data_IF_994857037355
#
_entry.id   IF_994857037355
#
_cell.length_a   1.000
_cell.length_b   1.000
_cell.length_c   1.000
_cell.angle_alpha   90.00
_cell.angle_beta   90.00
_cell.angle_gamma   90.00
#
_symmetry.space_group_name_H-M   'P 1'
#
loop_
_entity.id
_entity.type
_entity.pdbx_description
1 polymer ?
#
# COMPACT_ATOMS: atom_id res chain seq x y z
N UNK A 1 -38.94 51.46 57.70
CA UNK A 1 -37.66 50.43 57.40
C UNK A 1 -37.82 49.29 56.22
N UNK A 2 -37.31 49.58 54.79
CA UNK A 2 -36.64 48.81 54.26
C UNK A 2 -36.72 47.49 53.90
N UNK A 3 -37.76 47.06 53.14
CA UNK A 3 -37.09 46.08 51.98
C UNK A 3 -37.69 45.59 50.42
N UNK A 4 -37.19 46.27 49.83
CA UNK A 4 -37.01 45.94 48.81
C UNK A 4 -37.23 44.49 47.76
N UNK A 5 -37.82 43.81 47.70
CA UNK A 5 -37.33 42.48 46.92
C UNK A 5 -37.67 42.80 45.39
N UNK A 6 -36.78 42.53 44.79
CA UNK A 6 -36.42 42.32 43.22
C UNK A 6 -36.34 41.16 42.63
N UNK A 7 -37.34 40.89 42.15
CA UNK A 7 -37.62 39.61 41.12
C UNK A 7 -36.46 39.43 40.25
N UNK A 8 -35.50 38.73 40.06
CA UNK A 8 -34.77 38.67 38.85
C UNK A 8 -35.32 37.64 37.88
N UNK A 9 -34.94 38.00 36.80
CA UNK A 9 -36.46 36.89 35.75
C UNK A 9 -34.41 36.15 35.14
N UNK A 10 -34.83 35.10 35.16
CA UNK A 10 -33.25 34.25 34.93
C UNK A 10 -33.59 34.08 33.06
N UNK A 11 -32.69 34.78 32.16
CA UNK A 11 -32.84 34.64 31.17
C UNK A 11 -32.34 33.47 30.61
N UNK A 12 -32.44 32.59 30.20
CA UNK A 12 -31.98 31.07 29.97
C UNK A 12 -31.31 31.53 28.52
N UNK A 13 -29.94 31.64 28.17
CA UNK A 13 -28.98 31.34 26.83
C UNK A 13 -29.51 30.11 26.29
N UNK A 14 -30.35 29.60 25.53
CA UNK A 14 -29.96 28.11 24.78
C UNK A 14 -28.46 28.76 23.81
N UNK A 15 -27.82 27.85 24.20
CA UNK A 15 -26.41 27.81 23.51
C UNK A 15 -26.91 26.90 21.87
N UNK A 16 -27.31 27.62 21.25
CA UNK A 16 -27.43 26.71 19.67
C UNK A 16 -26.17 26.24 19.39
N UNK A 17 -25.86 25.27 19.42
CA UNK A 17 -24.50 24.22 18.99
C UNK A 17 -24.49 24.58 17.35
N UNK A 18 -23.56 25.58 17.05
CA UNK A 18 -23.13 25.85 15.24
C UNK A 18 -22.98 24.09 15.09
N UNK A 19 -23.12 23.58 14.21
CA UNK A 19 -22.21 22.64 13.80
C UNK A 19 -21.74 23.05 12.52
N UNK A 20 -20.42 23.28 12.56
CA UNK A 20 -19.74 23.56 11.62
C UNK A 20 -19.48 22.38 10.50
N UNK A 21 -19.96 23.26 9.36
CA UNK A 21 -19.91 21.76 8.18
C UNK A 21 -18.30 21.76 8.04
N UNK A 22 -18.85 20.12 7.94
CA UNK A 22 -17.79 19.16 7.87
C UNK A 22 -17.29 19.24 6.50
N UNK A 23 -16.22 20.12 5.65
CA UNK A 23 -15.68 20.01 4.57
C UNK A 23 -15.55 18.95 3.89
N UNK A 24 -16.25 18.05 2.71
CA UNK A 24 -16.31 17.04 2.54
C UNK A 24 -15.29 17.80 1.63
N UNK A 25 -14.01 16.68 1.92
CA UNK A 25 -12.66 16.99 0.82
C UNK A 25 -13.33 16.66 -0.42
N UNK A 26 -12.92 17.39 -1.07
CA UNK A 26 -13.26 17.50 -2.96
C UNK A 26 -12.24 16.08 -2.84
N UNK A 27 -13.48 14.99 -3.59
CA UNK A 27 -12.53 13.86 -3.73
C UNK A 27 -11.36 14.28 -4.69
N UNK A 28 -10.20 13.61 -4.68
CA UNK A 28 -9.49 13.92 -6.15
C UNK A 28 -9.65 13.15 -7.36
N UNK A 29 -10.26 13.42 -7.61
CA UNK A 29 -10.35 12.36 -8.63
C UNK A 29 -9.12 12.64 -10.27
N UNK A 30 -8.79 11.09 -10.72
CA UNK A 30 -8.08 11.07 -11.64
C UNK A 30 -8.15 11.57 -12.90
N UNK A 31 -7.55 12.24 -13.94
CA UNK A 31 -7.70 12.00 -15.38
C UNK A 31 -8.66 11.45 -16.36
N UNK A 32 -8.88 10.30 -15.54
CA UNK A 32 -9.57 9.53 -16.78
C UNK A 32 -11.25 9.38 -16.18
N UNK A 33 -11.65 9.85 -15.71
CA UNK A 33 -12.82 10.24 -15.11
C UNK A 33 -13.97 10.78 -16.51
N UNK A 34 -15.33 10.71 -16.72
CA UNK A 34 -16.24 10.32 -17.55
C UNK A 34 -15.58 9.92 -18.71
N UNK A 35 -14.44 8.91 -18.86
CA UNK A 35 -14.25 8.34 -20.15
C UNK A 35 -14.75 6.73 -19.84
N UNK A 36 -15.51 6.27 -20.68
CA UNK A 36 -15.80 4.76 -20.89
C UNK A 36 -14.69 3.88 -21.28
N UNK A 37 -14.02 2.46 -20.63
CA UNK A 37 -12.84 2.62 -20.36
C UNK A 37 -12.30 1.19 -21.59
N UNK A 38 -13.42 0.94 -22.41
CA UNK A 38 -13.62 -0.04 -23.11
C UNK A 38 -12.84 -1.08 -23.38
N UNK A 39 -13.02 -1.63 -22.14
CA UNK A 39 -12.78 -3.15 -21.63
C UNK A 39 -13.52 -3.47 -20.54
N UNK A 40 -13.75 -5.02 -20.57
CA UNK A 40 -15.03 -5.53 -20.03
C UNK A 40 -14.79 -5.60 -18.50
N UNK A 41 -15.33 -5.64 -17.69
CA UNK A 41 -15.80 -5.47 -16.16
C UNK A 41 -15.77 -6.82 -15.70
N UNK A 42 -15.09 -6.79 -14.47
CA UNK A 42 -15.22 -7.90 -13.89
C UNK A 42 -14.15 -9.46 -14.71
N UNK A 43 -13.26 -9.05 -14.90
CA UNK A 43 -12.17 -9.94 -15.97
C UNK A 43 -10.71 -9.13 -15.60
N UNK A 44 -9.72 -10.41 -15.72
CA UNK A 44 -8.69 -9.56 -15.39
C UNK A 44 -8.14 -9.57 -16.71
N UNK A 45 -7.01 -8.59 -16.73
CA UNK A 45 -6.25 -8.68 -18.45
C UNK A 45 -5.31 -7.98 -17.82
N UNK A 46 -3.87 -8.32 -18.91
CA UNK A 46 -2.84 -7.90 -18.89
C UNK A 46 -2.59 -6.86 -19.89
N UNK A 47 -1.99 -6.43 -19.47
CA UNK A 47 -1.81 -4.81 -20.08
C UNK A 47 -0.07 -4.52 -19.71
N UNK A 48 0.67 -3.82 -20.90
CA UNK A 48 1.90 -3.33 -21.06
C UNK A 48 2.00 -2.44 -21.06
N UNK A 49 3.05 -1.61 -20.44
CA UNK A 49 3.96 -0.28 -20.59
C UNK A 49 4.67 -0.26 -21.44
N UNK A 50 4.96 1.00 -21.82
CA UNK A 50 5.70 1.54 -22.81
C UNK A 50 6.75 1.09 -22.80
N UNK A 51 7.33 0.37 -21.68
CA UNK A 51 8.95 -0.21 -21.38
C UNK A 51 8.49 -1.19 -21.56
N UNK A 52 7.37 -2.26 -22.20
CA UNK A 52 7.59 -3.55 -22.03
C UNK A 52 7.29 -4.09 -21.29
N UNK A 53 7.38 -3.68 -19.65
CA UNK A 53 7.02 -4.55 -18.61
C UNK A 53 5.21 -4.74 -18.18
N UNK A 54 5.08 -5.37 -18.05
CA UNK A 54 3.72 -5.96 -17.86
C UNK A 54 2.94 -6.16 -16.51
N UNK A 55 1.39 -6.23 -16.04
CA UNK A 55 0.67 -6.08 -15.10
C UNK A 55 -0.62 -7.03 -15.49
N UNK A 56 -0.92 -7.74 -14.92
CA UNK A 56 -2.16 -7.61 -14.28
C UNK A 56 -3.52 -7.03 -13.62
N UNK A 57 -4.61 -6.47 -14.63
CA UNK A 57 -5.17 -5.53 -13.86
C UNK A 57 -7.20 -5.88 -14.05
N UNK A 58 -7.43 -5.93 -13.07
CA UNK A 58 -8.69 -5.73 -13.15
C UNK A 58 -9.92 -4.89 -12.31
N UNK A 59 -11.30 -4.63 -13.45
CA UNK A 59 -11.77 -3.23 -13.24
C UNK A 59 -13.34 -4.08 -11.99
N UNK A 60 -13.59 -3.63 -11.10
CA UNK A 60 -14.56 -4.31 -10.65
C UNK A 60 -15.87 -4.33 -10.98
N UNK A 61 -17.09 -4.79 -11.19
CA UNK A 61 -18.27 -4.73 -11.40
C UNK A 61 -19.12 -3.63 -11.30
N UNK A 62 -19.07 -3.11 -10.49
CA UNK A 62 -19.65 -1.46 -9.86
C UNK A 62 -18.09 -0.34 -10.54
N UNK A 63 -17.91 -0.64 -10.96
CA UNK A 63 -17.10 0.45 -11.56
C UNK A 63 -18.02 1.57 -12.73
N UNK A 64 -18.07 2.92 -12.24
CA UNK A 64 -18.09 3.98 -13.05
C UNK A 64 -17.48 4.98 -13.25
N UNK A 65 -17.42 5.18 -14.57
CA UNK A 65 -16.54 6.48 -14.87
C UNK A 65 -16.76 8.02 -13.90
N UNK A 66 -18.09 7.88 -13.84
CA UNK A 66 -18.16 8.95 -13.16
C UNK A 66 -17.80 9.18 -11.68
N UNK A 67 -17.44 8.67 -11.21
CA UNK A 67 -17.24 8.10 -9.74
C UNK A 67 -16.18 7.04 -9.27
N UNK A 68 -15.42 8.32 -8.77
CA UNK A 68 -13.64 8.17 -8.18
C UNK A 68 -14.01 6.85 -7.62
N UNK A 69 -13.16 5.86 -8.39
CA UNK A 69 -12.86 4.49 -7.57
C UNK A 69 -11.55 4.05 -6.83
N UNK A 70 -11.51 3.76 -5.67
CA UNK A 70 -10.03 3.14 -5.23
C UNK A 70 -9.46 2.39 -6.05
N UNK A 71 -8.24 2.07 -5.76
CA UNK A 71 -7.22 1.19 -6.42
C UNK A 71 -6.60 0.59 -4.84
N UNK A 72 -5.91 -0.73 -5.26
CA UNK A 72 -5.30 -1.87 -4.82
C UNK A 72 -4.14 -2.20 -5.46
N UNK A 73 -2.66 -2.25 -5.54
CA UNK A 73 -1.41 -2.82 -6.09
C UNK A 73 -1.59 -4.22 -5.26
N UNK A 74 -1.76 -5.38 -5.80
CA UNK A 74 -1.00 -6.77 -4.87
C UNK A 74 0.05 -7.33 -5.03
N UNK A 75 1.36 -7.58 -4.47
CA UNK A 75 2.52 -8.09 -5.23
C UNK A 75 2.72 -9.26 -4.90
N UNK A 76 2.76 -10.08 -5.77
CA UNK A 76 3.18 -11.60 -5.94
C UNK A 76 5.13 -12.17 -5.21
N UNK A 77 4.85 -12.90 -4.45
CA UNK A 77 5.81 -13.43 -3.36
C UNK A 77 7.09 -13.57 -4.83
N UNK A 78 8.49 -14.19 -4.23
CA UNK A 78 9.23 -14.49 -4.76
C UNK A 78 9.36 -15.65 -5.83
N UNK A 79 9.55 -15.49 -6.78
CA UNK A 79 9.44 -16.84 -8.07
C UNK A 79 8.54 -16.79 -8.55
N UNK A 80 7.05 -16.21 -7.94
CA UNK A 80 5.54 -15.98 -8.06
C UNK A 80 5.18 -15.46 -9.55
N UNK A 81 3.67 -15.08 -9.41
CA UNK A 81 3.30 -14.43 -10.74
C UNK A 81 2.22 -13.49 -10.30
N UNK A 82 1.84 -12.79 -11.19
CA UNK A 82 0.64 -11.63 -10.65
C UNK A 82 -0.67 -12.61 -10.77
N UNK A 83 -0.90 -13.35 -11.67
CA UNK A 83 -2.18 -14.83 -11.31
C UNK A 83 -2.09 -15.46 -10.14
N UNK A 84 -0.59 -15.90 -9.91
CA UNK A 84 -1.02 -16.46 -8.60
C UNK A 84 -0.98 -15.80 -7.36
N UNK A 85 -0.79 -14.52 -7.27
CA UNK A 85 -0.66 -13.58 -6.53
C UNK A 85 -2.62 -13.45 -6.39
N UNK A 86 -3.43 -13.09 -8.07
CA UNK A 86 -4.60 -13.07 -7.35
C UNK A 86 -5.70 -13.86 -6.95
N UNK A 87 -5.37 -15.08 -7.30
CA UNK A 87 -5.75 -16.39 -6.74
C UNK A 87 -5.64 -16.55 -5.21
N UNK A 88 -4.29 -16.30 -5.03
CA UNK A 88 -4.04 -15.97 -3.58
C UNK A 88 -4.84 -15.42 -2.46
N UNK A 89 -5.36 -13.75 -2.70
CA UNK A 89 -5.80 -13.00 -2.14
C UNK A 89 -7.41 -12.44 -2.35
N UNK A 90 -7.47 -13.08 -3.74
CA UNK A 90 -9.14 -13.61 -3.98
C UNK A 90 -9.61 -11.91 -4.19
N UNK A 91 -9.13 -10.62 -4.67
CA UNK A 91 -9.04 -9.61 -4.42
C UNK A 91 -9.83 -8.75 -5.71
N UNK A 92 -9.72 -9.87 -6.64
CA UNK A 92 -10.15 -9.44 -7.87
C UNK A 92 -11.82 -10.74 -7.65
N UNK A 93 -12.29 -11.46 -6.76
CA UNK A 93 -13.68 -12.11 -6.84
C UNK A 93 -14.67 -10.74 -5.86
N UNK A 94 -15.89 -10.79 -6.69
CA UNK A 94 -16.80 -9.89 -6.03
C UNK A 94 -17.27 -10.09 -4.88
N UNK A 95 -17.12 -11.24 -4.05
CA UNK A 95 -17.38 -11.77 -2.80
C UNK A 95 -16.53 -10.62 -2.11
N UNK A 96 -15.09 -10.70 -2.42
CA UNK A 96 -14.53 -9.62 -1.03
C UNK A 96 -14.14 -8.18 -1.68
N UNK A 97 -14.40 -8.19 -3.23
CA UNK A 97 -14.18 -6.68 -3.88
C UNK A 97 -15.32 -6.55 -4.93
N UNK A 98 -16.34 -5.99 -4.72
CA UNK A 98 -17.07 -5.29 -5.69
C UNK A 98 -16.55 -3.94 -6.03
N UNK A 99 -15.62 -3.07 -5.57
CA UNK A 99 -15.90 -1.54 -5.94
C UNK A 99 -14.28 -0.95 -5.92
N UNK A 100 -12.99 -2.21 -5.73
CA UNK A 100 -11.64 -1.61 -6.16
C UNK A 100 -11.23 -1.78 -6.88
N UNK A 101 -10.82 -1.14 -7.74
CA UNK A 101 -9.43 -1.54 -9.05
C UNK A 101 -8.52 -2.24 -8.85
N UNK A 102 -8.05 -3.41 -9.14
CA UNK A 102 -7.09 -4.13 -8.74
C UNK A 102 -6.00 -4.33 -9.63
N UNK A 103 -4.32 -3.81 -9.45
CA UNK A 103 -3.25 -3.92 -10.24
C UNK A 103 -1.85 -5.44 -9.57
N UNK A 104 -1.97 -6.07 -10.45
CA UNK A 104 -0.71 -7.04 -9.78
C UNK A 104 0.30 -6.92 -10.95
N UNK A 105 1.42 -6.24 -10.04
CA UNK A 105 2.65 -5.72 -11.05
C UNK A 105 3.15 -7.16 -11.26
N UNK A 106 4.30 -7.29 -12.52
CA UNK A 106 4.86 -8.29 -12.98
C UNK A 106 6.10 -7.96 -12.13
N UNK A 107 7.11 -8.56 -11.21
CA UNK A 107 8.51 -7.71 -11.39
C UNK A 107 9.13 -8.52 -12.73
N UNK A 108 10.31 -8.00 -12.22
CA UNK A 108 11.64 -7.96 -13.62
C UNK A 108 11.88 -9.78 -12.92
N UNK A 109 12.41 -10.86 -14.20
CA UNK A 109 13.10 -12.12 -14.16
C UNK A 109 15.18 -11.76 -13.99
N UNK A 110 15.74 -12.94 -13.04
CA UNK A 110 16.85 -12.67 -12.67
C UNK A 110 17.03 -13.62 -11.75
N UNK A 111 18.80 -13.79 -12.08
CA UNK A 111 19.35 -15.42 -11.25
C UNK A 111 18.91 -16.17 -12.54
N UNK A 112 19.70 -17.27 -12.03
CA UNK A 112 20.33 -18.45 -13.41
C UNK A 112 18.95 -18.98 -13.52
N UNK A 113 17.91 -19.17 -13.22
CA UNK A 113 16.92 -19.78 -13.18
C UNK A 113 15.57 -18.54 -13.96
N UNK A 114 15.89 -17.29 -14.40
CA UNK A 114 15.09 -16.39 -14.82
C UNK A 114 13.84 -16.27 -13.79
N UNK A 115 13.96 -16.51 -11.88
CA UNK A 115 12.83 -16.38 -11.21
C UNK A 115 12.34 -14.57 -11.01
N UNK A 116 11.20 -14.52 -11.30
CA UNK A 116 10.65 -13.27 -10.12
C UNK A 116 11.06 -12.62 -9.04
N UNK A 117 11.61 -11.70 -9.04
CA UNK A 117 12.57 -10.96 -7.82
C UNK A 117 11.88 -9.13 -7.85
N UNK A 118 11.83 -9.14 -6.29
CA UNK A 118 11.20 -7.33 -5.93
C UNK A 118 12.87 -6.65 -6.27
N UNK A 119 13.14 -5.52 -6.27
CA UNK A 119 14.02 -4.91 -5.69
C UNK A 119 14.16 -4.65 -4.23
N UNK A 120 16.01 -5.09 -3.87
CA UNK A 120 16.23 -5.61 -2.55
C UNK A 120 16.40 -6.68 -2.29
N UNK A 121 15.39 -7.31 -3.35
CA UNK A 121 16.07 -9.51 -3.19
C UNK A 121 17.67 -9.72 -3.49
N UNK A 122 18.11 -10.50 -3.13
CA UNK A 122 19.54 -10.61 -3.19
C UNK A 122 20.15 -11.16 -5.48
N UNK A 123 19.04 -11.28 -5.31
CA UNK A 123 19.58 -11.78 -6.63
C UNK A 123 18.64 -10.43 -7.87
N UNK A 124 18.56 -9.22 -7.22
CA UNK A 124 18.20 -7.89 -8.17
C UNK A 124 19.57 -7.08 -8.37
N UNK A 125 19.91 -6.83 -9.04
CA UNK A 125 20.67 -5.52 -8.81
C UNK A 125 19.88 -4.23 -8.18
N UNK A 126 21.17 -3.72 -7.82
CA UNK A 126 21.07 -2.55 -6.59
C UNK A 126 20.46 -1.21 -7.42
N UNK A 127 20.76 -1.21 -9.03
CA UNK A 127 19.40 -0.22 -9.65
C UNK A 127 18.64 -0.72 -10.13
N UNK A 128 17.77 -1.50 -10.01
CA UNK A 128 16.20 -2.06 -10.46
C UNK A 128 15.56 -1.14 -9.09
N UNK A 129 14.72 0.03 -10.30
CA UNK A 129 13.54 0.76 -10.03
C UNK A 129 12.34 0.00 -10.04
N UNK A 130 11.92 -0.74 -9.37
CA UNK A 130 10.44 -1.29 -9.11
C UNK A 130 9.54 -0.04 -8.10
N UNK A 131 10.34 0.73 -7.45
CA UNK A 131 8.97 1.88 -6.77
C UNK A 131 8.53 2.64 -8.30
N UNK A 132 9.40 3.19 -9.10
CA UNK A 132 9.45 3.97 -10.89
C UNK A 132 8.73 3.33 -11.54
N UNK A 133 8.63 2.15 -11.44
CA UNK A 133 7.84 1.43 -12.14
C UNK A 133 6.36 1.01 -11.76
N UNK A 134 5.98 0.93 -10.52
CA UNK A 134 4.61 0.91 -9.69
C UNK A 134 3.67 1.98 -9.90
N UNK A 135 4.92 2.87 -10.31
CA UNK A 135 4.35 4.79 -10.55
C UNK A 135 4.04 5.05 -11.95
N UNK A 136 4.58 4.67 -12.45
CA UNK A 136 4.67 4.46 -13.98
C UNK A 136 2.94 3.41 -14.31
N UNK A 137 2.94 2.40 -13.41
CA UNK A 137 1.67 1.95 -13.87
C UNK A 137 0.26 2.88 -13.10
N UNK A 138 0.94 3.29 -12.23
CA UNK A 138 -0.46 3.95 -11.50
C UNK A 138 -0.58 5.42 -12.59
N UNK A 139 0.44 6.21 -12.99
CA UNK A 139 -0.07 6.95 -14.23
C UNK A 139 -0.81 6.54 -15.39
N UNK A 140 -0.70 5.57 -15.81
CA UNK A 140 -1.34 4.77 -17.07
C UNK A 140 -2.46 5.04 -16.25
N UNK A 141 -3.01 3.62 -15.18
CA UNK A 141 -4.46 3.66 -14.78
C UNK A 141 -5.34 4.75 -14.41
N UNK A 142 -4.43 6.22 -13.64
CA UNK A 142 -5.12 7.09 -13.62
C UNK A 142 -5.31 7.90 -14.71
N UNK A 143 -4.67 7.75 -15.79
CA UNK A 143 -5.15 8.26 -17.08
C UNK A 143 -6.44 7.76 -18.01
N UNK A 144 -6.41 6.30 -17.59
CA UNK A 144 -7.32 5.58 -18.75
C UNK A 144 -8.76 5.45 -17.82
N UNK A 145 -9.33 5.66 -16.36
CA UNK A 145 -9.87 5.50 -15.14
C UNK A 145 -10.16 6.13 -14.35
N UNK A 146 -11.11 6.87 -13.77
CA UNK A 146 -11.53 7.49 -12.63
C UNK A 146 -10.98 6.88 -11.10
N UNK A 147 -9.65 7.18 -11.44
CA UNK A 147 -9.08 6.59 -10.05
C UNK A 147 -9.40 7.76 -9.05
N UNK A 148 -9.72 7.26 -7.37
CA UNK A 148 -9.43 8.02 -6.35
C UNK A 148 -8.22 7.86 -5.73
N UNK A 149 -7.71 9.43 -6.37
CA UNK A 149 -5.77 9.28 -5.80
C UNK A 149 -5.79 9.22 -4.38
N UNK A 150 -7.10 9.37 -3.43
CA UNK A 150 -6.44 9.85 -2.20
C UNK A 150 -6.81 8.00 -1.41
N UNK A 151 -7.81 7.24 -2.22
CA UNK A 151 -7.42 5.79 -1.97
C UNK A 151 -6.87 4.53 -2.53
N UNK A 152 -5.73 4.73 -3.10
CA UNK A 152 -4.58 3.79 -3.80
C UNK A 152 -3.85 3.42 -2.43
N UNK A 153 -3.72 2.33 -2.34
CA UNK A 153 -3.51 1.36 -1.75
C UNK A 153 -2.50 0.50 -1.64
N UNK A 154 -1.57 -0.63 -1.03
CA UNK A 154 -0.60 -1.28 -1.52
C UNK A 154 -0.62 -2.52 -0.59
N UNK A 155 -0.58 -4.01 -1.19
CA UNK A 155 -0.41 -4.87 -0.09
C UNK A 155 0.75 -5.86 -1.07
N UNK A 156 0.81 -7.26 -0.45
CA UNK A 156 1.48 -8.25 -0.86
C UNK A 156 2.14 -9.24 0.17
N UNK A 157 2.72 -10.53 -0.71
CA UNK A 157 3.24 -11.57 0.42
C UNK A 157 4.50 -11.97 0.10
N UNK A 158 5.42 -12.31 0.98
CA UNK A 158 6.92 -12.21 1.18
C UNK A 158 7.54 -11.37 0.23
N UNK A 159 8.06 -11.72 -0.74
CA UNK A 159 8.79 -10.00 -1.22
C UNK A 159 7.77 -9.33 -1.95
N UNK A 160 6.36 -10.05 -2.48
CA UNK A 160 5.44 -8.68 -2.25
C UNK A 160 5.24 -7.63 -1.24
N UNK A 161 5.24 -8.35 0.19
CA UNK A 161 5.18 -7.67 1.53
C UNK A 161 6.67 -6.85 1.59
N UNK A 162 7.51 -7.45 1.06
CA UNK A 162 9.19 -6.41 0.98
C UNK A 162 8.64 -4.95 0.06
N UNK A 163 8.15 -5.30 -1.10
CA UNK A 163 7.69 -4.28 -1.93
C UNK A 163 6.92 -3.48 -1.22
N UNK A 164 5.50 -3.81 -0.80
CA UNK A 164 4.63 -2.96 -0.06
C UNK A 164 5.43 -1.86 0.61
N UNK A 165 6.43 -2.36 1.90
CA UNK A 165 7.44 -1.91 2.49
C UNK A 165 8.17 -0.89 1.96
N UNK A 166 8.81 -0.99 0.95
CA UNK A 166 9.71 -0.61 0.09
C UNK A 166 8.91 0.90 -0.53
N UNK A 167 7.67 0.71 -1.05
CA UNK A 167 6.70 2.06 -1.58
C UNK A 167 6.31 2.44 -0.27
N UNK A 168 6.23 1.91 0.68
CA UNK A 168 5.21 3.04 1.92
C UNK A 168 7.00 3.73 2.87
N UNK A 169 8.20 3.22 2.31
CA UNK A 169 9.50 3.93 2.69
C UNK A 169 10.31 4.91 1.50
N UNK A 170 9.38 4.80 0.28
CA UNK A 170 10.06 6.01 -0.46
C UNK A 170 8.82 7.06 -0.62
N UNK A 171 9.93 8.55 -1.10
CA UNK A 171 9.29 9.33 -1.04
C UNK A 171 7.99 9.82 -1.78
N UNK A 172 8.64 9.31 -2.87
CA UNK A 172 7.57 9.26 -4.30
C UNK A 172 5.99 8.73 -4.56
N UNK A 173 6.40 7.34 -3.68
CA UNK A 173 5.18 6.31 -3.99
C UNK A 173 4.30 6.72 -2.30
N UNK A 174 5.24 6.73 -1.51
CA UNK A 174 4.36 7.45 -0.05
C UNK A 174 3.29 8.57 0.00
N UNK A 175 3.46 9.28 -0.96
CA UNK A 175 3.02 10.59 -0.98
C UNK A 175 1.77 10.59 -2.05
N UNK A 176 1.63 9.46 -2.65
CA UNK A 176 0.38 9.15 -3.77
C UNK A 176 -0.38 8.28 -2.90
N UNK A 177 0.20 7.03 -2.21
CA UNK A 177 -0.71 5.65 -1.52
C UNK A 177 -0.80 6.14 -0.37
N UNK A 178 -2.15 6.03 0.33
CA UNK A 178 -2.68 6.08 1.25
C UNK A 178 -2.26 5.26 2.11
N UNK A 179 -2.37 4.05 2.34
CA UNK A 179 -2.23 2.50 3.31
C UNK A 179 -1.39 1.86 2.29
N UNK A 180 -0.24 1.00 3.10
CA UNK A 180 0.17 -0.36 2.99
C UNK A 180 -0.25 -1.78 3.94
N UNK A 181 -0.15 -2.46 3.79
CA UNK A 181 -0.60 -3.88 4.38
C UNK A 181 0.42 -5.21 3.83
N UNK A 182 1.47 -4.87 4.18
CA UNK A 182 2.30 -6.36 4.32
C UNK A 182 2.10 -7.64 4.70
N UNK A 183 2.38 -8.65 4.29
CA UNK A 183 1.64 -9.86 4.68
C UNK A 183 3.63 -10.90 4.79
N UNK A 184 3.64 -11.26 5.81
CA UNK A 184 5.17 -12.31 6.05
C UNK A 184 6.43 -11.40 4.74
N UNK A 185 6.60 -10.43 4.82
CA UNK A 185 7.65 -9.48 4.01
C UNK A 185 9.00 -10.02 4.68
N UNK A 186 10.04 -10.27 3.44
CA UNK A 186 11.23 -10.65 3.08
C UNK A 186 11.92 -9.81 3.15
N UNK A 187 12.10 -8.46 4.16
CA UNK A 187 13.03 -7.56 4.18
C UNK A 187 14.53 -7.56 4.27
N UNK A 188 15.16 -7.81 2.89
CA UNK A 188 16.57 -8.51 2.46
C UNK A 188 17.38 -6.71 3.13
N UNK A 189 18.64 -7.23 3.97
CA UNK A 189 19.47 -5.97 4.02
C UNK A 189 20.88 -7.03 4.13
N UNK A 190 21.52 -6.62 3.34
CA UNK A 190 23.00 -7.01 2.53
C UNK A 190 24.31 -6.27 4.16
N UNK A 191 24.70 -7.83 4.80
CA UNK A 191 25.20 -7.76 5.85
C UNK A 191 26.60 -8.18 5.46
N UNK A 192 27.53 -7.04 5.22
CA UNK A 192 29.08 -7.44 5.30
C UNK A 192 29.83 -7.63 6.52
N UNK A 193 29.89 -9.18 6.40
CA UNK A 193 30.89 -9.00 7.73
C UNK A 193 30.21 -9.05 9.16
N UNK A 194 29.36 -8.76 9.59
CA UNK A 194 28.65 -8.76 10.87
C UNK A 194 27.82 -9.77 11.31
N UNK A 195 27.69 -10.35 12.45
CA UNK A 195 26.82 -11.01 13.17
C UNK A 195 24.96 -10.11 12.41
N UNK A 196 24.39 -11.23 11.95
CA UNK A 196 22.78 -10.72 11.54
C UNK A 196 22.01 -10.76 12.99
N UNK A 197 22.10 -9.44 13.52
CA UNK A 197 21.28 -9.03 14.22
C UNK A 197 20.04 -8.14 14.03
N UNK A 198 18.90 -9.27 13.50
CA UNK A 198 18.33 -8.30 13.04
C UNK A 198 17.35 -6.94 13.99
N UNK A 199 16.99 -6.69 15.19
CA UNK A 199 17.10 -5.72 15.81
C UNK A 199 17.87 -4.66 15.69
N UNK A 200 19.02 -4.55 14.72
CA UNK A 200 20.27 -3.23 15.35
C UNK A 200 20.11 -2.99 13.73
N UNK A 201 19.74 -3.61 12.69
CA UNK A 201 19.70 -3.52 11.06
C UNK A 201 18.94 -1.58 10.89
N UNK A 202 19.69 -0.91 10.13
CA UNK A 202 19.20 0.16 9.32
C UNK A 202 19.05 0.08 8.13
N UNK A 203 17.58 0.36 7.95
CA UNK A 203 17.23 0.32 6.71
C UNK A 203 16.85 2.00 6.28
N UNK A 204 16.86 2.40 4.98
CA UNK A 204 16.85 3.57 4.35
C UNK A 204 15.22 3.68 4.10
N UNK A 205 15.13 4.64 4.80
CA UNK A 205 13.05 4.62 4.80
C UNK A 205 12.81 6.54 4.70
N UNK A 206 12.25 7.12 3.52
CA UNK A 206 12.44 8.21 3.07
C UNK A 206 10.79 8.63 3.00
N UNK A 207 9.94 8.27 4.23
CA UNK A 207 8.49 8.69 3.08
C UNK A 207 8.38 9.88 3.07
N UNK A 208 7.25 10.72 2.11
CA UNK A 208 6.93 11.82 1.88
C UNK A 208 6.17 12.31 2.98
N UNK A 209 5.83 11.60 4.27
CA UNK A 209 4.80 12.37 5.59
C UNK A 209 5.20 11.32 6.36
N UNK A 210 5.33 11.95 7.52
CA UNK A 210 5.34 11.56 9.10
C UNK A 210 4.69 10.37 9.13
N UNK A 211 3.11 10.83 9.00
CA UNK A 211 2.37 9.23 9.30
C UNK A 211 2.03 8.32 7.97
N UNK A 212 2.57 7.45 8.00
CA UNK A 212 2.43 6.36 6.87
C UNK A 212 1.25 4.84 7.92
N UNK A 213 0.33 5.02 7.25
CA UNK A 213 -0.99 3.63 7.69
C UNK A 213 -0.21 2.51 7.61
N UNK A 214 0.12 1.72 8.27
CA UNK A 214 0.29 0.26 8.06
C UNK A 214 -0.03 -0.43 8.70
N UNK A 215 -0.77 -1.51 8.10
CA UNK A 215 -1.19 -2.89 8.63
C UNK A 215 -0.14 -3.88 8.64
N UNK A 216 0.45 -4.46 8.90
CA UNK A 216 1.62 -6.06 9.34
C UNK A 216 1.00 -6.86 9.45
N UNK A 217 1.29 -7.89 8.95
CA UNK A 217 0.74 -9.13 9.24
C UNK A 217 2.02 -10.57 8.87
N UNK A 218 2.31 -11.04 10.20
CA UNK A 218 3.54 -11.85 9.90
C UNK A 218 3.28 -13.21 11.02
N UNK A 219 3.18 -14.55 10.41
CA UNK A 219 3.02 -15.56 11.49
C UNK A 219 4.40 -16.06 12.43
N UNK A 220 4.04 -16.52 12.98
CA UNK A 220 4.80 -17.12 14.78
C UNK A 220 6.03 -18.43 13.66
N UNK A 221 5.03 -18.88 13.47
CA UNK A 221 5.50 -19.98 12.65
C UNK A 221 5.92 -20.24 11.67
N UNK A 222 6.04 -18.84 10.68
CA UNK A 222 6.28 -18.93 9.53
C UNK A 222 8.21 -19.51 8.93
N UNK A 223 8.22 -20.67 8.34
CA UNK A 223 9.31 -21.62 8.49
C UNK A 223 10.38 -21.54 7.19
N UNK A 224 9.73 -20.09 6.28
CA UNK A 224 10.21 -19.45 4.63
C UNK A 224 10.82 -18.39 5.65
N UNK A 225 10.07 -17.19 5.91
CA UNK A 225 10.50 -16.04 6.12
C UNK A 225 10.04 -15.90 7.84
N UNK A 226 11.40 -16.60 8.79
CA UNK A 226 10.95 -16.60 10.71
C UNK A 226 10.97 -14.88 10.74
N UNK A 227 9.92 -15.32 12.11
CA UNK A 227 9.74 -13.77 12.47
C UNK A 227 10.61 -13.02 13.26
N UNK A 228 11.67 -14.01 13.82
CA UNK A 228 12.20 -13.62 14.87
C UNK A 228 13.66 -12.48 13.81
N UNK A 229 13.53 -12.69 12.04
CA UNK A 229 14.44 -12.77 11.10
C UNK A 229 15.71 -14.01 11.10
N UNK A 230 16.30 -13.77 10.39
CA UNK A 230 17.71 -14.68 10.02
C UNK A 230 18.91 -14.01 8.90
N UNK A 231 19.55 -15.54 8.56
CA UNK A 231 20.04 -15.20 7.37
C UNK A 231 19.56 -15.92 6.39
N UNK A 232 19.49 -15.49 5.14
CA UNK A 232 19.75 -16.16 3.62
C UNK A 232 20.34 -15.73 2.47
N UNK A 233 20.69 -16.88 1.63
CA UNK A 233 21.74 -16.69 0.90
C UNK A 233 22.76 -15.74 1.14
N UNK A 234 23.73 -15.64 2.17
CA UNK A 234 24.40 -14.40 2.16
C UNK A 234 23.56 -13.03 3.10
N UNK A 235 22.27 -12.86 3.09
CA UNK A 235 21.76 -11.57 3.22
C UNK A 235 20.85 -11.88 4.63
N UNK A 236 21.07 -11.09 5.32
CA UNK A 236 20.18 -10.99 6.40
C UNK A 236 18.25 -10.47 6.14
N UNK A 237 17.17 -11.10 6.84
CA UNK A 237 16.34 -10.40 6.89
C UNK A 237 15.72 -10.05 8.16
N UNK A 238 14.96 -9.48 8.44
CA UNK A 238 13.96 -8.61 10.10
C UNK A 238 12.58 -8.53 9.18
N UNK A 239 11.66 -8.72 10.62
CA UNK A 239 10.61 -7.50 10.22
C UNK A 239 10.46 -6.35 9.89
N UNK A 240 9.44 -5.99 9.02
CA UNK A 240 9.77 -4.53 9.06
C UNK A 240 9.32 -3.74 10.31
N UNK A 241 9.75 -2.82 11.29
CA UNK A 241 9.74 -1.58 12.27
C UNK A 241 9.31 -0.93 12.27
N UNK A 242 8.85 -0.31 10.66
CA UNK A 242 8.28 1.24 10.64
C UNK A 242 6.71 1.29 11.21
N UNK A 243 7.01 0.27 12.16
CA UNK A 243 5.41 0.61 13.38
C UNK A 243 6.28 0.46 14.56
N UNK A 244 6.71 -0.41 14.84
CA UNK A 244 7.29 -0.62 16.85
C UNK A 244 8.16 0.57 16.96
N UNK A 245 9.04 1.64 16.16
CA UNK A 245 9.88 2.43 16.98
C UNK A 245 8.62 3.50 17.14
N UNK A 246 7.35 3.58 16.89
CA UNK A 246 6.15 4.63 17.66
C UNK A 246 5.48 3.97 18.58
N UNK A 247 5.20 2.77 18.34
CA UNK A 247 4.43 2.06 19.37
C UNK A 247 4.70 1.73 20.90
N UNK A 248 6.50 1.59 21.06
CA UNK A 248 7.17 1.68 22.19
C UNK A 248 6.89 2.91 23.17
N UNK A 249 6.65 3.99 22.76
CA UNK A 249 6.68 4.87 23.07
C UNK A 249 5.42 5.23 23.55
N UNK A 250 4.19 4.62 23.12
CA UNK A 250 2.67 4.50 23.79
C UNK A 250 2.49 3.47 25.00
N UNK A 251 3.88 2.91 25.12
CA UNK A 251 3.64 1.48 26.53
C UNK A 251 4.48 1.87 27.53
N UNK A 252 5.23 2.62 27.44
CA UNK A 252 6.36 2.90 28.61
C UNK A 252 5.49 3.87 29.59
#
# INVERSE_FOLDING_TARGET
MVALKFLTAGLLLTRASIASPVSLASVRSASGCGEEPGIALNTRITATLPSGRTYLFWVPPNYNPENATPLIFSFHGGTRTPESQADLDLLTTPFFNSDHIVVYPSSGEYGESNGRYWQGAPQVPADVDDVGYVLEILDAVESQFCIDTARVYATGKSQGGMMTNNLACDARSSARMAAFAPVSGSYYVNVTGAECTPLTLEFDCQPAREHIPMFIFHGGDDNTIAYGGGSRSASAYRISHISLQRGRRAMD
#
